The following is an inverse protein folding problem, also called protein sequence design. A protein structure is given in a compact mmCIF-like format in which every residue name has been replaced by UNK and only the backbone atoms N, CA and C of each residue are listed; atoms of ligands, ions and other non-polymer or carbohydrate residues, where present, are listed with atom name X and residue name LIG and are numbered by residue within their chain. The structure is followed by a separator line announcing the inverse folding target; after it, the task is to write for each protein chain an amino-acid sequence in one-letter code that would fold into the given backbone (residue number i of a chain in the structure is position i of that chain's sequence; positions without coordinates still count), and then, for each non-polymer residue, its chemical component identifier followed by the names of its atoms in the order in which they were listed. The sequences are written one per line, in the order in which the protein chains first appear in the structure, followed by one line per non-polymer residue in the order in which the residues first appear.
data_IF_551981097298
#
_entry.id   IF_551981097298
#
_cell.length_a   1.000
_cell.length_b   1.000
_cell.length_c   1.000
_cell.angle_alpha   90.00
_cell.angle_beta   90.00
_cell.angle_gamma   90.00
#
_symmetry.space_group_name_H-M   'P 1'
#
loop_
_entity.id
_entity.type
_entity.pdbx_description
1 polymer ?
#
# COMPACT_ATOMS: atom_id res chain seq x y z
N UNK A 1 12.03 -9.83 -27.14
CA UNK A 1 13.27 -10.46 -27.08
C UNK A 1 12.94 -11.77 -27.48
N UNK A 2 13.72 -12.44 -28.75
CA UNK A 2 13.37 -13.77 -28.65
C UNK A 2 14.35 -14.81 -27.74
N UNK A 3 14.19 -16.02 -27.70
CA UNK A 3 13.94 -16.86 -26.89
C UNK A 3 15.92 -17.07 -26.64
N UNK A 4 16.53 -16.89 -27.98
CA UNK A 4 18.23 -16.94 -27.76
C UNK A 4 18.88 -15.34 -27.36
N UNK A 5 18.37 -14.37 -27.32
CA UNK A 5 19.14 -13.45 -26.66
C UNK A 5 18.32 -13.21 -24.84
N UNK A 6 17.55 -13.86 -24.50
CA UNK A 6 16.93 -14.01 -22.99
C UNK A 6 17.65 -15.22 -22.99
N UNK A 7 18.54 -16.19 -23.14
CA UNK A 7 19.27 -17.44 -22.87
C UNK A 7 20.44 -16.75 -22.71
N UNK A 8 21.22 -16.05 -23.73
CA UNK A 8 22.64 -15.49 -24.09
C UNK A 8 22.44 -14.26 -22.47
N UNK A 9 21.16 -13.63 -22.68
CA UNK A 9 21.59 -12.55 -20.95
C UNK A 9 21.45 -13.06 -20.58
N UNK A 10 20.87 -14.57 -20.09
CA UNK A 10 21.44 -15.19 -18.35
C UNK A 10 22.40 -15.81 -18.38
N UNK A 11 23.45 -16.53 -19.06
CA UNK A 11 24.77 -16.38 -19.26
C UNK A 11 25.49 -15.82 -18.85
N UNK A 12 25.29 -14.35 -19.59
CA UNK A 12 26.05 -13.46 -19.09
C UNK A 12 26.07 -13.24 -17.75
N UNK A 13 24.22 -13.04 -17.12
CA UNK A 13 24.37 -12.61 -15.88
C UNK A 13 24.82 -13.58 -14.73
N UNK A 14 24.72 -15.24 -14.72
CA UNK A 14 25.70 -15.48 -13.99
C UNK A 14 27.51 -15.54 -13.69
N UNK A 15 27.78 -15.09 -14.98
CA UNK A 15 28.81 -14.56 -15.42
C UNK A 15 29.53 -13.84 -14.66
N UNK A 16 28.46 -12.36 -14.64
CA UNK A 16 28.81 -11.28 -13.71
C UNK A 16 28.68 -11.75 -12.50
N UNK A 17 27.74 -12.28 -11.94
CA UNK A 17 27.61 -12.51 -10.36
C UNK A 17 28.77 -13.38 -9.57
N UNK A 18 29.84 -14.23 -10.87
CA UNK A 18 30.71 -14.74 -10.35
C UNK A 18 32.12 -14.09 -10.19
N UNK A 19 31.74 -12.80 -11.10
CA UNK A 19 33.08 -11.80 -11.21
C UNK A 19 33.10 -10.96 -9.96
N UNK A 20 31.64 -10.64 -9.81
CA UNK A 20 31.11 -9.70 -8.43
C UNK A 20 31.43 -10.67 -7.27
N UNK A 21 31.25 -11.72 -7.20
CA UNK A 21 31.63 -12.14 -5.78
C UNK A 21 33.04 -12.52 -5.64
N UNK A 22 34.13 -12.57 -6.89
CA UNK A 22 35.60 -12.78 -6.22
C UNK A 22 35.89 -10.98 -5.82
N UNK A 23 35.06 -10.01 -6.08
CA UNK A 23 35.67 -8.82 -5.60
C UNK A 23 34.55 -8.55 -3.99
N UNK A 24 33.75 -9.41 -3.69
CA UNK A 24 32.94 -9.04 -2.68
C UNK A 24 33.82 -9.94 -1.41
N UNK A 25 33.69 -11.09 -1.75
CA UNK A 25 34.82 -12.19 -0.57
C UNK A 25 35.98 -11.44 0.13
N UNK A 26 36.70 -10.90 -0.89
CA UNK A 26 37.80 -10.27 -0.88
C UNK A 26 37.85 -8.28 0.24
N UNK A 27 36.91 -8.06 -0.06
CA UNK A 27 36.52 -6.56 0.38
C UNK A 27 35.40 -6.28 1.49
N UNK A 28 35.79 -6.04 2.20
CA UNK A 28 34.82 -5.78 3.64
C UNK A 28 33.73 -4.48 3.03
N UNK A 29 34.27 -3.37 2.48
CA UNK A 29 32.91 -2.52 2.55
C UNK A 29 32.33 -2.73 0.93
N UNK A 30 32.93 -3.96 0.14
CA UNK A 30 31.64 -4.37 -0.79
C UNK A 30 31.00 -5.21 -0.34
N UNK A 31 31.43 -6.53 0.60
CA UNK A 31 30.18 -7.14 1.82
C UNK A 31 29.11 -6.17 2.25
N UNK A 32 29.43 -4.81 2.73
CA UNK A 32 28.79 -3.97 3.82
C UNK A 32 27.93 -3.27 2.47
N UNK A 33 28.35 -3.02 0.76
CA UNK A 33 27.37 -2.61 -0.17
C UNK A 33 26.42 -3.63 -0.43
N UNK A 34 26.19 -5.08 -0.59
CA UNK A 34 25.76 -5.85 -1.20
C UNK A 34 24.79 -6.06 -0.27
N UNK A 35 25.06 -5.65 1.31
CA UNK A 35 24.09 -6.09 2.41
C UNK A 35 22.85 -5.01 2.81
N UNK A 36 23.63 -3.62 1.91
CA UNK A 36 22.78 -2.53 1.81
C UNK A 36 21.67 -2.59 0.72
N UNK A 37 22.51 -3.45 -0.32
CA UNK A 37 21.53 -3.59 -1.66
C UNK A 37 20.52 -4.46 -1.10
N UNK A 38 20.78 -5.64 -0.57
CA UNK A 38 20.10 -6.54 -0.69
C UNK A 38 18.99 -6.12 0.36
N UNK A 39 19.12 -5.64 1.74
CA UNK A 39 18.07 -5.26 2.26
C UNK A 39 17.34 -4.06 1.91
N UNK A 40 17.45 -2.95 1.00
CA UNK A 40 16.93 -2.47 0.15
C UNK A 40 15.77 -2.91 -0.79
N UNK A 41 16.13 -3.71 -1.71
CA UNK A 41 15.52 -4.83 -2.21
C UNK A 41 14.42 -5.06 -1.37
N UNK A 42 15.20 -6.12 -0.59
CA UNK A 42 13.74 -6.94 0.22
C UNK A 42 12.94 -6.18 1.29
N UNK A 43 13.34 -4.95 1.36
CA UNK A 43 12.31 -3.71 1.95
C UNK A 43 11.06 -3.49 1.06
N UNK A 44 11.47 -3.71 -0.30
CA UNK A 44 10.85 -2.75 -1.50
C UNK A 44 10.03 -4.33 -2.04
N UNK A 45 10.42 -5.15 -1.97
CA UNK A 45 9.88 -6.60 -2.79
C UNK A 45 9.04 -7.29 -2.38
N UNK A 46 8.83 -7.27 -0.71
CA UNK A 46 7.87 -8.07 -0.08
C UNK A 46 7.27 -7.63 0.96
N UNK A 47 6.81 -6.06 1.02
CA UNK A 47 6.37 -5.52 2.29
C UNK A 47 6.26 -6.30 3.25
N UNK A 48 7.80 -6.70 4.09
CA UNK A 48 7.71 -7.08 5.09
C UNK A 48 9.00 -5.96 5.61
N UNK A 49 8.90 -5.72 7.19
CA UNK A 49 9.35 -4.51 7.74
C UNK A 49 10.78 -5.23 7.73
N UNK A 50 11.57 -4.21 7.60
CA UNK A 50 13.10 -4.81 7.16
C UNK A 50 13.93 -5.59 8.44
N UNK A 51 13.97 -6.60 8.88
CA UNK A 51 14.54 -6.80 10.12
C UNK A 51 15.64 -7.50 9.60
N UNK A 52 16.50 -6.42 10.61
CA UNK A 52 18.23 -6.39 10.51
C UNK A 52 18.32 -7.52 11.36
N UNK A 53 18.33 -8.86 10.01
CA UNK A 53 19.28 -9.76 11.22
C UNK A 53 19.63 -10.98 9.53
N UNK A 54 21.00 -10.18 9.31
CA UNK A 54 21.64 -11.62 8.79
C UNK A 54 23.47 -11.39 9.31
N UNK A 55 24.11 -12.22 10.02
CA UNK A 55 25.35 -12.55 10.55
C UNK A 55 26.46 -11.96 9.34
N UNK A 56 27.86 -11.72 9.56
CA UNK A 56 28.84 -11.90 8.60
C UNK A 56 29.47 -13.21 7.47
N UNK A 57 28.36 -14.28 8.21
CA UNK A 57 28.73 -15.71 7.99
C UNK A 57 27.50 -15.54 6.30
N UNK A 58 27.22 -14.72 5.78
CA UNK A 58 26.86 -14.86 4.24
C UNK A 58 27.91 -15.11 3.17
N UNK A 59 28.89 -14.31 3.76
CA UNK A 59 30.28 -14.05 2.29
C UNK A 59 31.08 -15.18 3.20
N UNK A 60 30.62 -16.74 3.31
CA UNK A 60 31.06 -17.47 3.56
C UNK A 60 31.93 -18.10 2.69
N UNK A 61 31.59 -18.26 1.56
CA UNK A 61 32.45 -18.95 0.19
C UNK A 61 31.54 -17.86 -1.31
N UNK A 62 32.76 -18.07 -2.07
CA UNK A 62 32.52 -17.26 -3.34
C UNK A 62 31.07 -17.49 -4.18
N UNK A 63 30.43 -19.24 -3.90
CA UNK A 63 29.88 -19.63 -4.73
C UNK A 63 28.34 -19.07 -3.85
N UNK A 64 28.12 -19.00 -2.26
CA UNK A 64 27.37 -18.48 -1.61
C UNK A 64 26.99 -16.92 -2.14
N UNK A 65 28.52 -16.36 -2.10
CA UNK A 65 28.05 -15.26 -2.65
C UNK A 65 27.79 -14.78 -3.85
N UNK A 66 27.95 -15.42 -4.98
CA UNK A 66 27.82 -15.46 -6.52
C UNK A 66 25.99 -15.66 -6.57
N UNK A 67 25.67 -16.63 -5.60
CA UNK A 67 24.73 -17.37 -5.83
C UNK A 67 23.27 -15.96 -5.66
N UNK A 68 23.97 -15.50 -4.13
CA UNK A 68 23.46 -14.46 -3.32
C UNK A 68 23.07 -12.66 -4.45
N UNK A 69 24.58 -12.87 -5.20
CA UNK A 69 24.37 -11.72 -5.91
C UNK A 69 23.46 -11.83 -7.86
N UNK A 70 23.56 -12.95 -7.83
CA UNK A 70 22.74 -13.85 -8.78
C UNK A 70 21.39 -13.24 -8.74
N UNK A 71 20.59 -13.52 -7.20
CA UNK A 71 19.54 -13.35 -7.07
C UNK A 71 19.36 -12.14 -6.84
N UNK A 72 19.91 -11.43 -6.63
CA UNK A 72 19.59 -9.84 -6.26
C UNK A 72 19.70 -8.57 -7.34
N UNK A 73 20.58 -9.44 -8.42
CA UNK A 73 20.14 -9.42 -10.26
C UNK A 73 18.95 -9.60 -10.98
N UNK A 74 18.60 -10.80 -10.26
CA UNK A 74 17.20 -11.28 -10.65
C UNK A 74 15.92 -10.59 -10.03
N UNK A 75 16.01 -10.60 -8.94
CA UNK A 75 15.07 -9.52 -8.19
C UNK A 75 15.24 -7.98 -8.28
N UNK A 76 15.72 -7.66 -9.03
CA UNK A 76 16.27 -6.09 -9.50
C UNK A 76 15.47 -6.40 -10.65
N UNK A 77 15.46 -7.11 -11.67
CA UNK A 77 15.04 -7.49 -12.88
C UNK A 77 13.51 -7.55 -12.85
N UNK A 78 13.01 -8.44 -11.85
CA UNK A 78 11.86 -8.45 -11.60
C UNK A 78 11.15 -7.30 -10.44
N UNK A 79 11.56 -6.90 -10.20
CA UNK A 79 11.41 -5.45 -9.45
C UNK A 79 11.02 -4.10 -10.60
N UNK A 80 12.15 -4.56 -11.71
CA UNK A 80 11.57 -3.11 -12.86
C UNK A 80 10.89 -3.83 -13.93
N UNK A 81 10.54 -5.00 -13.73
CA UNK A 81 9.46 -5.36 -14.87
C UNK A 81 7.73 -5.27 -13.90
N UNK A 82 7.96 -5.41 -12.49
CA UNK A 82 6.63 -5.22 -12.00
C UNK A 82 6.26 -3.65 -11.98
N UNK A 83 7.23 -3.01 -11.97
CA UNK A 83 6.82 -1.49 -11.80
C UNK A 83 6.77 -0.78 -13.08
N UNK A 84 7.69 -1.06 -13.97
CA UNK A 84 7.61 -0.44 -14.99
C UNK A 84 5.85 -0.88 -16.24
N UNK A 85 5.26 -1.87 -15.69
CA UNK A 85 4.22 -2.37 -16.57
C UNK A 85 2.99 -2.07 -16.14
N UNK A 86 2.81 -1.49 -14.93
CA UNK A 86 1.31 -1.32 -14.22
C UNK A 86 0.97 0.55 -15.17
N UNK A 87 0.22 0.09 -16.38
CA UNK A 87 -0.89 1.06 -16.60
C UNK A 87 -2.03 0.70 -16.86
N UNK A 88 -2.56 2.80 -16.11
CA UNK A 88 -3.52 2.96 -15.67
C UNK A 88 -4.29 3.87 -17.25
N UNK A 89 -5.66 3.44 -17.22
CA UNK A 89 -6.52 4.30 -18.07
C UNK A 89 -6.98 5.67 -17.01
N UNK A 90 -7.59 6.21 -18.19
CA UNK A 90 -8.24 7.55 -17.30
C UNK A 90 -9.65 7.37 -16.89
N UNK A 91 -9.62 6.78 -16.59
CA UNK A 91 -10.86 5.93 -15.85
C UNK A 91 -10.55 5.57 -14.67
N UNK A 92 -9.93 5.14 -14.48
CA UNK A 92 -8.57 4.24 -13.33
C UNK A 92 -7.89 5.31 -12.74
N UNK A 93 -7.43 6.28 -13.27
CA UNK A 93 -6.64 7.95 -12.75
C UNK A 93 -8.02 8.88 -12.39
N UNK A 94 -9.05 8.86 -13.21
CA UNK A 94 -9.94 9.63 -12.42
C UNK A 94 -10.94 9.09 -11.36
N UNK A 95 -10.82 7.59 -11.07
CA UNK A 95 -11.19 7.43 -9.62
C UNK A 95 -10.27 7.60 -8.70
N UNK A 96 -8.80 7.78 -8.94
CA UNK A 96 -7.59 7.60 -7.69
C UNK A 96 -7.24 9.12 -7.20
N UNK A 97 -7.85 9.87 -8.32
CA UNK A 97 -7.48 11.27 -7.86
C UNK A 97 -8.74 11.87 -7.49
N UNK A 98 -9.80 11.24 -7.72
CA UNK A 98 -11.20 11.90 -7.52
C UNK A 98 -11.76 12.76 -8.14
N UNK A 99 -11.48 12.53 -9.85
CA UNK A 99 -11.67 13.90 -10.48
C UNK A 99 -12.85 12.96 -11.80
N UNK A 100 -13.19 13.64 -12.45
CA UNK A 100 -13.97 13.55 -13.78
C UNK A 100 -12.80 12.79 -14.69
N UNK A 101 -13.24 11.45 -15.68
CA UNK A 101 -12.94 11.59 -16.70
C UNK A 101 -12.24 12.22 -17.63
N UNK A 102 -13.09 13.56 -17.66
CA UNK A 102 -12.77 14.89 -18.53
C UNK A 102 -11.57 15.75 -17.81
N UNK A 103 -11.55 15.97 -16.80
CA UNK A 103 -10.81 16.73 -15.60
C UNK A 103 -9.28 15.95 -16.09
N UNK A 104 -9.00 14.42 -15.91
CA UNK A 104 -7.90 13.87 -16.48
C UNK A 104 -7.70 14.08 -17.91
N UNK A 105 -8.54 14.48 -19.01
CA UNK A 105 -8.19 14.20 -20.40
C UNK A 105 -7.63 15.78 -20.62
N UNK A 106 -8.37 16.73 -19.85
CA UNK A 106 -8.12 18.32 -19.99
C UNK A 106 -6.20 18.77 -19.30
N UNK A 107 -6.30 17.21 -18.38
CA UNK A 107 -4.86 18.05 -17.54
C UNK A 107 -3.75 17.47 -18.54
N UNK A 108 -3.97 16.11 -19.53
CA UNK A 108 -3.16 15.38 -20.26
C UNK A 108 -2.46 16.70 -21.71
N UNK A 109 -3.69 17.04 -21.53
CA UNK A 109 -4.10 18.28 -22.66
C UNK A 109 -3.29 19.86 -22.46
N UNK A 110 -3.20 19.96 -21.14
CA UNK A 110 -2.41 20.95 -20.36
C UNK A 110 -1.32 20.47 -20.28
N UNK A 111 -0.62 19.63 -20.59
CA UNK A 111 1.08 18.82 -20.23
C UNK A 111 0.93 18.71 -18.94
N UNK A 112 -0.26 18.24 -18.07
CA UNK A 112 0.43 17.70 -16.49
C UNK A 112 0.66 16.70 -16.63
N UNK A 113 0.71 15.60 -17.48
CA UNK A 113 1.30 14.40 -17.17
C UNK A 113 2.06 14.53 -18.14
N UNK A 114 4.03 14.00 -17.65
CA UNK A 114 4.97 14.73 -18.66
C UNK A 114 5.29 13.72 -19.31
N UNK A 115 5.14 13.82 -20.55
CA UNK A 115 5.96 12.95 -21.23
C UNK A 115 4.58 12.07 -21.92
N UNK A 116 3.38 12.35 -21.35
CA UNK A 116 1.86 11.95 -22.09
C UNK A 116 1.38 13.20 -23.22
N UNK A 117 1.68 12.47 -24.64
CA UNK A 117 0.68 13.38 -25.33
C UNK A 117 -0.48 12.69 -26.04
N UNK A 118 -1.55 13.18 -26.30
CA UNK A 118 -2.83 12.49 -26.73
C UNK A 118 -3.00 12.78 -28.72
N UNK A 119 -2.16 11.91 -28.61
CA UNK A 119 -1.52 11.44 -30.13
C UNK A 119 -2.36 11.56 -31.64
N UNK A 120 -3.94 10.72 -31.09
CA UNK A 120 -5.27 10.86 -31.87
C UNK A 120 -6.29 10.59 -31.19
N UNK A 121 -7.56 11.30 -31.67
CA UNK A 121 -8.84 11.62 -31.62
C UNK A 121 -9.70 9.84 -31.20
N UNK A 122 -9.92 10.08 -29.71
CA UNK A 122 -10.71 8.62 -29.25
C UNK A 122 -10.21 7.71 -29.26
N UNK A 123 -8.33 7.63 -29.20
CA UNK A 123 -7.58 6.14 -28.62
C UNK A 123 -7.60 6.12 -27.42
N UNK A 124 -7.95 5.37 -26.56
CA UNK A 124 -7.43 5.44 -25.40
C UNK A 124 -6.18 5.15 -25.23
N UNK A 125 -5.65 6.57 -23.76
CA UNK A 125 -4.86 6.63 -23.48
C UNK A 125 -4.41 5.96 -22.31
N UNK A 126 -3.47 5.58 -22.25
CA UNK A 126 -2.32 4.64 -20.79
C UNK A 126 -1.36 5.21 -20.95
N UNK A 127 -1.48 5.86 -19.02
CA UNK A 127 -0.67 6.49 -18.48
C UNK A 127 0.09 5.73 -17.50
N UNK A 128 1.75 5.31 -17.74
CA UNK A 128 2.50 4.78 -16.72
C UNK A 128 2.05 5.29 -15.21
N UNK A 129 2.53 4.05 -14.51
CA UNK A 129 2.79 4.49 -13.24
C UNK A 129 3.94 5.75 -12.53
N UNK A 130 4.63 5.28 -13.33
CA UNK A 130 5.99 6.03 -12.98
C UNK A 130 5.84 7.54 -13.83
N UNK A 131 4.99 8.26 -14.19
CA UNK A 131 4.62 9.33 -15.05
C UNK A 131 4.89 10.37 -13.78
N UNK A 132 5.33 11.32 -14.19
CA UNK A 132 5.13 12.40 -13.24
C UNK A 132 3.98 13.32 -13.78
N UNK A 133 2.92 13.11 -12.54
CA UNK A 133 1.74 14.37 -12.69
C UNK A 133 2.36 15.70 -12.14
N UNK A 134 1.84 17.13 -12.63
CA UNK A 134 2.07 18.03 -12.25
C UNK A 134 1.03 18.82 -11.12
N UNK A 135 1.35 18.86 -9.90
CA UNK A 135 0.01 19.62 -9.34
C UNK A 135 -0.23 21.04 -9.45
N UNK A 136 -0.94 21.63 -8.91
CA UNK A 136 -1.46 22.98 -9.57
C UNK A 136 -0.32 24.14 -8.29
N UNK A 137 -0.12 23.59 -7.53
CA UNK A 137 1.79 24.27 -7.04
C UNK A 137 2.82 23.97 -7.91
N UNK A 138 3.08 23.81 -8.78
CA UNK A 138 4.34 22.77 -9.91
C UNK A 138 4.60 22.29 -9.04
N UNK A 139 4.53 21.28 -8.11
CA UNK A 139 5.41 20.26 -8.05
C UNK A 139 4.78 19.05 -8.72
N UNK A 140 6.21 18.19 -8.67
CA UNK A 140 5.41 16.69 -9.36
C UNK A 140 5.79 15.42 -8.60
N UNK A 141 4.84 14.46 -9.40
CA UNK A 141 4.91 13.32 -7.99
C UNK A 141 4.68 12.47 -9.27
N UNK A 142 5.39 11.25 -8.76
CA UNK A 142 4.38 10.35 -9.86
C UNK A 142 3.66 9.78 -9.47
N UNK A 143 2.56 9.11 -10.74
CA UNK A 143 1.34 8.62 -10.40
C UNK A 143 1.18 7.38 -9.72
N UNK A 144 2.19 6.15 -9.22
CA UNK A 144 2.05 5.53 -8.99
C UNK A 144 1.92 5.77 -6.82
N UNK A 145 2.26 6.95 -6.84
CA UNK A 145 1.93 7.99 -5.00
C UNK A 145 0.72 8.02 -4.98
N UNK A 146 0.29 8.53 -5.71
CA UNK A 146 -1.04 9.13 -6.06
C UNK A 146 -2.18 7.58 -6.05
N UNK A 147 -1.77 6.68 -6.27
CA UNK A 147 -2.59 5.80 -6.39
C UNK A 147 -2.16 4.82 -4.93
N UNK A 148 -1.46 4.84 -4.31
CA UNK A 148 -0.65 4.35 -2.98
C UNK A 148 -1.50 4.74 -2.17
N UNK A 149 -1.60 6.31 -2.17
CA UNK A 149 -1.91 7.43 -1.39
C UNK A 149 -3.66 6.79 -1.34
N UNK A 150 -4.72 6.60 -2.46
CA UNK A 150 -6.00 6.46 -2.35
C UNK A 150 -6.00 5.18 -1.94
N UNK A 151 -5.07 4.12 -2.44
CA UNK A 151 -5.53 2.49 -1.89
C UNK A 151 -5.74 2.53 -0.07
N UNK A 152 -4.34 3.45 0.17
CA UNK A 152 -3.87 3.06 2.02
C UNK A 152 -5.74 3.85 2.50
N UNK A 153 -5.59 4.96 2.22
CA UNK A 153 -7.08 5.59 2.15
C UNK A 153 -8.46 4.61 2.41
N UNK A 154 -8.90 3.62 1.09
CA UNK A 154 -9.59 3.01 1.24
C UNK A 154 -9.68 1.67 1.82
N UNK A 155 -8.02 0.96 2.13
CA UNK A 155 -8.06 0.06 3.04
C UNK A 155 -8.58 0.40 4.26
N UNK A 156 -7.92 2.02 4.83
CA UNK A 156 -8.33 1.80 6.13
C UNK A 156 -10.26 2.39 6.21
N UNK A 157 -10.66 2.80 5.07
CA UNK A 157 -12.06 2.79 5.09
C UNK A 157 -12.90 1.71 5.00
N UNK A 158 -12.06 0.60 3.93
CA UNK A 158 -12.73 -0.48 4.27
C UNK A 158 -12.55 -1.49 6.05
N UNK A 159 -11.37 -1.14 6.25
CA UNK A 159 -11.08 -1.70 7.93
C UNK A 159 -12.27 -1.29 8.68
N UNK A 160 -12.11 0.30 8.81
CA UNK A 160 -13.49 0.95 9.38
C UNK A 160 -14.34 0.33 9.73
N UNK A 161 -14.94 0.24 8.57
CA UNK A 161 -16.26 -0.18 8.02
C UNK A 161 -16.97 -1.76 8.07
N UNK A 162 -15.76 -2.66 8.12
CA UNK A 162 -15.45 -3.59 8.97
C UNK A 162 -15.53 -4.32 10.23
N UNK A 163 -14.73 -3.02 10.60
CA UNK A 163 -14.51 -2.78 11.97
C UNK A 163 -15.36 -2.77 13.13
N UNK A 164 -16.82 -2.54 13.04
CA UNK A 164 -17.97 -2.54 13.72
C UNK A 164 -19.05 -3.60 13.80
N UNK A 165 -18.92 -4.93 14.22
CA UNK A 165 -19.30 -5.74 14.57
C UNK A 165 -20.90 -4.96 15.09
N UNK A 166 -22.26 -5.46 14.44
CA UNK A 166 -23.41 -4.85 15.35
C UNK A 166 -23.36 -4.68 16.78
N UNK A 167 -22.87 -6.00 17.22
CA UNK A 167 -22.32 -6.10 18.39
C UNK A 167 -21.58 -5.11 18.91
N UNK A 168 -20.42 -4.43 18.35
CA UNK A 168 -19.68 -3.38 18.65
C UNK A 168 -20.52 -2.13 18.40
N UNK A 169 -21.16 -1.34 17.66
CA UNK A 169 -22.14 -0.41 17.69
C UNK A 169 -23.13 -0.42 18.63
N UNK A 170 -23.50 -1.49 18.94
CA UNK A 170 -25.01 -1.64 20.81
C UNK A 170 -24.13 -1.45 21.77
N UNK A 171 -22.63 -2.12 21.97
CA UNK A 171 -22.22 -1.65 23.14
C UNK A 171 -21.28 0.18 23.26
N UNK A 172 -21.37 0.27 22.04
CA UNK A 172 -20.70 1.96 22.37
C UNK A 172 -22.14 2.75 21.95
N UNK A 173 -23.36 2.36 21.67
CA UNK A 173 -24.61 3.30 22.19
C UNK A 173 -25.12 2.70 23.36
N UNK A 174 -24.94 1.73 24.26
CA UNK A 174 -25.05 1.37 25.65
C UNK A 174 -24.07 2.73 26.78
N UNK A 175 -23.48 2.52 26.13
CA UNK A 175 -21.86 3.64 26.47
C UNK A 175 -22.33 4.80 26.89
N UNK A 176 -23.51 5.29 25.94
CA UNK A 176 -23.21 6.70 25.50
C UNK A 176 -24.71 6.94 26.73
N UNK A 177 -25.39 6.11 26.88
CA UNK A 177 -26.45 6.03 28.03
C UNK A 177 -25.74 6.07 29.73
N UNK A 178 -24.74 4.94 29.65
CA UNK A 178 -24.35 4.87 31.16
C UNK A 178 -23.28 6.23 31.38
N UNK A 179 -22.87 7.07 30.33
CA UNK A 179 -22.41 8.35 30.74
C UNK A 179 -23.21 9.58 30.79
N UNK A 180 -24.47 9.46 30.16
CA UNK A 180 -25.15 10.16 30.25
C UNK A 180 -25.73 10.52 31.77
N UNK A 181 -26.13 9.31 32.12
CA UNK A 181 -26.19 9.26 33.77
C UNK A 181 -25.34 8.71 34.71
N UNK A 182 -24.14 8.28 34.24
CA UNK A 182 -23.00 8.05 35.22
C UNK A 182 -23.41 7.09 36.15
N UNK A 183 -24.77 6.78 36.04
CA UNK A 183 -25.67 5.38 36.56
C UNK A 183 -25.67 4.01 35.58
N UNK A 184 -25.67 2.46 36.02
CA UNK A 184 -25.94 1.52 35.64
C UNK A 184 -27.76 1.68 35.02
N UNK A 185 -27.65 0.91 33.97
CA UNK A 185 -29.11 0.88 33.66
C UNK A 185 -30.12 0.31 34.91
N UNK A 186 -29.79 -0.47 35.64
CA UNK A 186 -30.28 -1.01 36.96
C UNK A 186 -30.73 -0.09 37.72
N UNK A 187 -30.01 1.02 37.83
CA UNK A 187 -29.79 1.96 39.39
C UNK A 187 -30.55 3.31 38.03
N UNK A 188 -30.31 3.41 37.07
CA UNK A 188 -31.21 4.52 36.50
C UNK A 188 -32.99 4.23 36.61
N UNK A 189 -32.92 2.85 36.14
CA UNK A 189 -34.59 2.65 36.18
C UNK A 189 -35.22 2.49 37.53
N UNK A 190 -34.80 2.46 38.45
CA UNK A 190 -34.88 2.41 40.03
C UNK A 190 -35.55 4.14 40.29
N UNK A 191 -35.00 5.06 39.26
CA UNK A 191 -35.52 6.56 39.82
C UNK A 191 -36.78 6.94 39.55
N UNK A 192 -37.63 6.78 40.75
CA UNK A 192 -39.32 6.88 40.49
C UNK A 192 -39.62 8.20 40.01
N UNK A 193 -38.99 9.17 39.67
CA UNK A 193 -39.50 10.48 39.00
C UNK A 193 -38.69 10.66 38.23
N UNK A 194 -39.00 10.17 36.67
CA UNK A 194 -38.30 10.25 35.42
C UNK A 194 -39.29 11.08 34.49
N UNK A 195 -38.52 12.08 34.23
CA UNK A 195 -39.09 13.19 33.10
C UNK A 195 -39.03 12.29 31.49
N UNK A 196 -40.04 12.90 30.53
CA UNK A 196 -40.40 12.26 29.68
C UNK A 196 -39.23 11.33 28.84
N UNK A 197 -37.79 12.34 28.90
CA UNK A 197 -36.76 12.37 27.69
C UNK A 197 -36.34 10.91 28.53
N UNK A 198 -36.64 10.81 30.36
CA UNK A 198 -35.68 10.09 30.61
C UNK A 198 -36.18 8.53 30.70
N UNK A 199 -37.95 8.57 30.28
CA UNK A 199 -38.49 7.42 29.93
C UNK A 199 -38.18 6.88 29.02
N UNK A 200 -37.96 8.06 27.99
CA UNK A 200 -37.49 8.06 26.22
C UNK A 200 -36.11 6.78 26.30
N UNK A 201 -35.38 7.41 26.56
CA UNK A 201 -33.87 7.49 26.90
C UNK A 201 -33.97 5.70 27.63
N UNK A 202 -35.04 5.54 28.81
CA UNK A 202 -34.87 4.03 29.23
C UNK A 202 -35.43 2.88 28.22
N UNK A 203 -36.23 3.40 27.45
CA UNK A 203 -37.01 2.99 26.59
C UNK A 203 -36.25 1.92 25.32
N UNK A 204 -35.22 3.09 25.12
CA UNK A 204 -34.21 2.93 23.69
C UNK A 204 -32.98 2.11 24.54
N UNK A 205 -32.72 2.69 25.67
CA UNK A 205 -31.40 1.51 26.52
C UNK A 205 -31.64 0.13 26.61
N UNK A 206 -32.87 -0.21 27.25
CA UNK A 206 -34.08 -1.64 27.33
C UNK A 206 -33.85 -2.07 25.93
N UNK A 207 -34.15 -1.56 24.64
CA UNK A 207 -34.20 -2.32 23.62
C UNK A 207 -32.89 -2.57 22.76
N UNK A 208 -31.71 -1.34 22.97
CA UNK A 208 -30.35 -2.04 22.86
C UNK A 208 -29.71 -3.05 23.52
N UNK A 209 -29.95 -3.39 24.70
CA UNK A 209 -29.59 -4.33 25.78
C UNK A 209 -30.35 -5.53 25.15
N UNK A 210 -31.50 -6.41 24.97
CA UNK A 210 -32.17 -6.88 24.39
C UNK A 210 -31.56 -7.54 23.32
N UNK A 211 -31.33 -6.39 22.13
CA UNK A 211 -31.06 -6.72 20.87
C UNK A 211 -28.76 -7.08 21.41
N UNK A 212 -28.17 -6.67 22.08
CA UNK A 212 -27.09 -7.26 22.26
C UNK A 212 -27.23 -9.06 22.90
N UNK A 213 -28.52 -9.19 23.38
CA UNK A 213 -29.13 -10.60 24.17
C UNK A 213 -29.26 -11.70 23.02
N UNK A 214 -29.67 -11.25 22.07
CA UNK A 214 -30.21 -11.86 20.64
C UNK A 214 -29.28 -12.20 19.79
N UNK A 215 -28.29 -11.69 19.71
CA UNK A 215 -26.93 -11.74 18.77
C UNK A 215 -25.80 -13.13 19.88
#
# INVERSE_FOLDING_TARGET
MSTAEMHRLDEHTEEYAATIADYVVENDDMKTFVKQVYNFIEARTLNIKPKLIYSDNIFVSKEQTAELILKLIKSMRDAESADTHIQYSTGELAKYFGVSITAINKWICEGRFIGVEKKEKNKQIKISSTTEWRALTGQLYPVYEIVNDYKAREAQREENSKAKTERQMLLEAIEVFEHKYDKSFVDFLKKEDKTPEEERDASEWAYLLSRLKDE
#
